data_IF_551612655538
#
_entry.id   IF_551612655538
#
_cell.length_a   1.000
_cell.length_b   1.000
_cell.length_c   1.000
_cell.angle_alpha   90.00
_cell.angle_beta   90.00
_cell.angle_gamma   90.00
#
_symmetry.space_group_name_H-M   'P 1'
#
loop_
_entity.id
_entity.type
_entity.pdbx_description
1 polymer ?
#
# COMPACT_ATOMS: atom_id res chain seq x y z
N UNK A 1 2.24 -13.48 -44.87
CA UNK A 1 3.21 -12.63 -44.42
C UNK A 1 4.57 -13.19 -43.36
N UNK A 2 5.41 -12.87 -43.38
CA UNK A 2 6.60 -13.07 -43.22
C UNK A 2 7.21 -12.72 -42.06
N UNK A 3 6.71 -13.50 -40.57
CA UNK A 3 7.25 -12.65 -38.97
C UNK A 3 8.98 -12.56 -39.55
N UNK A 4 9.27 -11.20 -39.50
CA UNK A 4 10.85 -10.74 -39.75
C UNK A 4 11.41 -11.37 -38.43
N UNK A 5 12.06 -12.24 -38.48
CA UNK A 5 12.97 -12.82 -36.95
C UNK A 5 13.38 -11.44 -36.67
N UNK A 6 13.30 -10.93 -35.35
CA UNK A 6 14.24 -10.03 -34.88
C UNK A 6 15.27 -10.77 -34.70
N UNK A 7 16.60 -10.44 -34.87
CA UNK A 7 17.83 -10.39 -34.47
C UNK A 7 18.19 -9.93 -32.88
N UNK A 8 17.79 -10.40 -31.94
CA UNK A 8 18.43 -10.30 -30.82
C UNK A 8 19.91 -10.22 -30.11
N UNK A 9 20.16 -8.75 -29.88
CA UNK A 9 21.84 -8.88 -29.09
C UNK A 9 21.64 -9.37 -28.23
N UNK A 10 22.36 -9.65 -27.70
CA UNK A 10 22.67 -10.62 -26.42
C UNK A 10 21.73 -9.62 -25.21
N UNK A 11 20.93 -10.53 -24.51
CA UNK A 11 20.02 -10.09 -23.23
C UNK A 11 21.05 -9.62 -22.17
N UNK A 12 20.52 -8.54 -21.25
CA UNK A 12 21.31 -8.12 -20.01
C UNK A 12 20.13 -8.53 -19.02
N UNK A 13 20.54 -9.94 -18.25
CA UNK A 13 19.91 -10.63 -16.87
C UNK A 13 20.30 -10.21 -15.52
N UNK A 14 19.32 -9.96 -14.90
CA UNK A 14 19.70 -9.86 -13.68
C UNK A 14 18.28 -10.92 -13.10
N UNK A 15 19.40 -12.32 -12.25
CA UNK A 15 17.96 -12.83 -11.66
C UNK A 15 17.51 -12.71 -10.40
N UNK A 16 18.01 -12.19 -9.57
CA UNK A 16 17.80 -11.18 -8.37
C UNK A 16 17.55 -9.83 -8.20
N UNK A 17 16.74 -8.77 -8.66
CA UNK A 17 16.53 -7.73 -8.04
C UNK A 17 16.47 -7.50 -6.69
N UNK A 18 17.75 -6.59 -6.16
CA UNK A 18 18.08 -6.35 -5.06
C UNK A 18 16.70 -5.24 -4.37
N UNK A 19 16.63 -4.84 -3.54
CA UNK A 19 15.62 -3.79 -2.91
C UNK A 19 14.42 -3.53 -3.30
N UNK A 20 13.83 -5.15 -3.03
CA UNK A 20 12.36 -5.05 -3.68
C UNK A 20 11.76 -6.24 -2.66
N UNK A 21 10.22 -5.62 -2.64
CA UNK A 21 9.61 -6.83 -1.61
C UNK A 21 9.63 -8.42 -2.85
N UNK A 22 9.39 -9.22 -2.25
CA UNK A 22 9.51 -10.66 -3.06
C UNK A 22 10.49 -10.73 -3.97
N UNK A 23 10.81 -12.02 -4.57
CA UNK A 23 11.56 -12.54 -5.44
C UNK A 23 11.41 -12.17 -6.80
N UNK A 24 12.16 -11.46 -7.83
CA UNK A 24 12.14 -11.21 -9.11
C UNK A 24 13.34 -11.00 -9.81
N UNK A 25 13.47 -11.11 -11.41
CA UNK A 25 14.74 -11.20 -11.63
C UNK A 25 13.71 -10.02 -13.20
N UNK A 26 14.97 -9.44 -13.38
CA UNK A 26 14.87 -8.60 -14.88
C UNK A 26 15.43 -9.13 -16.29
N UNK A 27 15.05 -9.19 -17.22
CA UNK A 27 15.52 -9.55 -18.54
C UNK A 27 15.34 -8.40 -19.60
N UNK A 28 16.58 -7.53 -19.58
CA UNK A 28 16.71 -6.37 -20.94
C UNK A 28 17.10 -7.03 -22.28
N UNK A 29 16.29 -7.09 -23.30
CA UNK A 29 16.35 -7.33 -24.72
C UNK A 29 16.73 -6.29 -25.80
N UNK A 30 17.66 -5.80 -25.66
CA UNK A 30 18.13 -4.89 -27.05
C UNK A 30 17.63 -5.60 -28.81
N UNK A 31 16.79 -4.96 -29.08
CA UNK A 31 16.56 -5.51 -30.80
C UNK A 31 17.23 -4.57 -31.47
N UNK A 32 17.49 -4.81 -32.64
CA UNK A 32 18.02 -4.38 -34.04
C UNK A 32 17.87 -3.01 -34.11
N UNK A 33 16.65 -2.43 -33.77
CA UNK A 33 15.92 -1.41 -34.13
C UNK A 33 16.50 -0.33 -33.14
N UNK A 34 17.41 -0.82 -31.67
CA UNK A 34 17.64 0.47 -31.03
C UNK A 34 16.54 0.70 -29.87
N UNK A 35 15.22 -0.17 -30.34
CA UNK A 35 14.71 -0.71 -29.21
C UNK A 35 14.93 -1.65 -27.48
N UNK A 36 15.00 -1.34 -26.97
CA UNK A 36 15.39 -2.37 -25.28
C UNK A 36 13.34 -2.59 -25.49
N UNK A 37 13.35 -4.22 -24.81
CA UNK A 37 12.28 -4.78 -24.32
C UNK A 37 12.35 -5.20 -23.05
N UNK A 38 11.95 -4.50 -21.98
CA UNK A 38 12.41 -5.05 -20.64
C UNK A 38 10.87 -5.90 -20.19
N UNK A 39 11.41 -7.51 -19.49
CA UNK A 39 10.23 -8.40 -18.76
C UNK A 39 10.85 -8.45 -17.18
N UNK A 40 9.86 -7.97 -16.46
CA UNK A 40 10.17 -8.79 -15.25
C UNK A 40 9.38 -10.13 -15.09
N UNK A 41 10.12 -10.71 -14.55
CA UNK A 41 10.08 -12.22 -13.89
C UNK A 41 10.04 -12.32 -12.25
N UNK A 42 8.77 -12.17 -12.05
CA UNK A 42 8.01 -12.58 -10.75
C UNK A 42 8.10 -14.12 -10.55
N UNK A 43 8.90 -14.74 -9.43
CA UNK A 43 9.03 -16.43 -9.25
C UNK A 43 8.86 -16.58 -8.06
N UNK A 44 7.74 -15.87 -7.76
CA UNK A 44 6.77 -16.56 -6.56
C UNK A 44 5.64 -16.68 -6.88
N UNK A 45 4.59 -17.76 -6.28
CA UNK A 45 3.58 -18.66 -6.74
C UNK A 45 2.48 -17.26 -6.23
N UNK A 46 1.96 -16.46 -6.60
CA UNK A 46 1.09 -15.83 -6.25
C UNK A 46 -0.37 -16.00 -5.53
N UNK A 47 -1.05 -17.14 -5.23
CA UNK A 47 -2.37 -17.48 -5.12
C UNK A 47 -2.13 -18.75 -4.44
N UNK A 48 -0.32 -18.98 -3.66
CA UNK A 48 -0.71 -20.15 -2.29
C UNK A 48 -1.46 -19.64 -1.62
N UNK A 49 -1.65 -18.55 -0.95
CA UNK A 49 -2.63 -18.37 0.44
C UNK A 49 -3.64 -18.43 -0.02
N UNK A 50 -4.34 -18.41 -0.91
CA UNK A 50 -5.75 -18.71 -1.66
C UNK A 50 -6.20 -19.96 -1.40
N UNK A 51 -5.19 -21.07 -1.77
CA UNK A 51 -5.29 -22.37 -1.41
C UNK A 51 -5.43 -22.65 -0.12
N UNK A 52 -4.66 -22.12 0.51
CA UNK A 52 -4.32 -22.44 2.38
C UNK A 52 -5.39 -22.35 2.97
N UNK A 53 -6.07 -20.71 2.67
CA UNK A 53 -7.26 -20.57 3.57
C UNK A 53 -8.24 -21.03 3.36
N UNK A 54 -9.01 -21.94 2.12
CA UNK A 54 -9.68 -22.68 1.56
C UNK A 54 -9.99 -23.69 2.99
N UNK A 55 -11.38 -23.84 3.31
CA UNK A 55 -11.62 -24.92 4.01
C UNK A 55 -11.31 -24.51 5.31
N UNK A 56 -10.93 -23.19 5.75
CA UNK A 56 -10.09 -22.94 7.29
C UNK A 56 -11.87 -21.68 7.80
N UNK A 57 -12.13 -21.83 9.25
CA UNK A 57 -12.71 -20.84 9.52
C UNK A 57 -12.39 -19.15 9.53
N UNK A 58 -12.87 -18.39 9.41
CA UNK A 58 -13.29 -17.07 8.72
C UNK A 58 -11.79 -16.42 9.79
N UNK A 59 -12.21 -16.54 10.93
CA UNK A 59 -11.14 -16.13 11.83
C UNK A 59 -9.50 -16.52 11.83
N UNK A 60 -9.29 -17.64 11.46
CA UNK A 60 -7.95 -18.19 11.20
C UNK A 60 -7.64 -17.70 9.57
N UNK A 61 -8.34 -18.15 8.88
CA UNK A 61 -8.07 -17.17 7.66
C UNK A 61 -7.63 -15.87 7.17
N UNK A 62 -8.05 -14.40 8.16
CA UNK A 62 -7.91 -13.59 8.14
C UNK A 62 -6.82 -13.26 8.21
N UNK A 63 -6.00 -14.22 9.79
CA UNK A 63 -4.79 -14.48 10.67
C UNK A 63 -3.92 -14.91 9.10
N UNK A 64 -4.52 -15.91 8.47
CA UNK A 64 -3.09 -16.53 7.77
C UNK A 64 -2.96 -15.71 6.59
N UNK A 65 -3.88 -14.72 5.76
CA UNK A 65 -3.89 -14.08 4.89
C UNK A 65 -2.67 -12.41 5.20
N UNK A 66 -2.75 -12.35 6.68
CA UNK A 66 -2.45 -11.44 7.05
C UNK A 66 -0.53 -11.37 6.61
N UNK A 67 -0.09 -12.65 5.86
CA UNK A 67 1.26 -13.70 6.39
C UNK A 67 1.52 -13.12 5.12
N UNK A 68 1.03 -12.94 3.71
CA UNK A 68 1.26 -12.62 2.35
C UNK A 68 2.18 -11.92 1.78
N UNK A 69 2.68 -10.71 3.21
CA UNK A 69 3.56 -10.00 3.18
C UNK A 69 3.97 -9.54 4.62
N UNK A 70 5.02 -9.34 4.77
CA UNK A 70 5.62 -8.46 6.33
C UNK A 70 5.07 -7.08 6.15
N UNK A 71 5.64 -6.75 4.98
CA UNK A 71 5.64 -4.74 5.19
C UNK A 71 4.38 -4.49 5.08
N UNK A 72 3.31 -4.76 4.40
CA UNK A 72 2.25 -4.53 4.08
C UNK A 72 1.02 -5.64 4.87
N UNK A 73 1.14 -6.28 5.98
CA UNK A 73 0.32 -7.38 6.67
C UNK A 73 -0.55 -6.57 7.17
N UNK A 74 -0.95 -5.36 8.09
CA UNK A 74 -2.04 -4.97 8.11
C UNK A 74 -2.81 -4.40 7.42
N UNK A 75 -2.68 -3.88 6.03
CA UNK A 75 -2.78 -3.94 4.79
C UNK A 75 -3.75 -5.19 3.98
N UNK A 76 -3.23 -6.26 4.34
CA UNK A 76 -3.31 -7.96 3.77
C UNK A 76 -4.79 -8.07 5.09
N UNK A 77 -4.59 -7.78 6.79
CA UNK A 77 -5.22 -7.95 7.84
C UNK A 77 -6.38 -7.40 7.66
N UNK A 78 -6.37 -6.52 7.40
CA UNK A 78 -7.75 -5.09 7.42
C UNK A 78 -8.53 -5.29 6.22
N UNK A 79 -8.06 -5.90 5.35
CA UNK A 79 -8.67 -6.08 3.91
C UNK A 79 -9.27 -7.40 4.07
N UNK A 80 -8.89 -8.09 4.46
CA UNK A 80 -9.82 -9.54 4.67
C UNK A 80 -10.66 -9.63 6.00
N UNK A 81 -10.40 -8.91 6.68
CA UNK A 81 -11.30 -8.80 7.56
C UNK A 81 -12.48 -8.00 7.24
N UNK A 82 -12.69 -6.85 6.55
CA UNK A 82 -13.56 -6.13 6.27
C UNK A 82 -14.04 -6.60 4.90
N UNK A 83 -13.52 -7.26 4.51
CA UNK A 83 -13.84 -8.80 3.06
C UNK A 83 -15.07 -9.44 4.15
N UNK A 84 -14.76 -10.43 5.16
CA UNK A 84 -15.36 -11.50 6.22
C UNK A 84 -16.66 -10.59 6.53
N UNK A 85 -16.71 -9.07 7.12
CA UNK A 85 -17.13 -8.51 7.55
C UNK A 85 -18.37 -8.28 7.18
N UNK A 86 -18.38 -7.74 5.28
CA UNK A 86 -19.30 -7.49 4.54
C UNK A 86 -20.09 -8.72 4.39
N UNK A 87 -19.56 -9.93 4.62
CA UNK A 87 -19.84 -11.35 3.54
C UNK A 87 -20.24 -11.31 4.97
N UNK A 88 -20.41 -11.48 6.13
CA UNK A 88 -21.14 -11.74 7.05
C UNK A 88 -22.04 -10.99 7.50
N UNK A 89 -22.14 -9.93 7.19
CA UNK A 89 -23.30 -9.14 7.54
C UNK A 89 -22.79 -8.35 8.85
N UNK A 90 -21.56 -7.81 9.12
CA UNK A 90 -21.02 -7.09 10.51
C UNK A 90 -20.69 -5.67 10.02
N UNK A 91 -21.46 -4.92 11.00
CA UNK A 91 -21.57 -3.46 11.06
C UNK A 91 -20.12 -2.86 12.08
N UNK A 92 -19.32 -2.06 11.76
CA UNK A 92 -18.44 -1.86 13.05
C UNK A 92 -18.92 -0.44 13.18
N UNK A 93 -18.66 -0.36 15.04
CA UNK A 93 -18.76 1.06 14.99
C UNK A 93 -17.79 1.94 14.45
N UNK A 94 -17.84 3.47 14.52
CA UNK A 94 -16.64 4.71 14.05
C UNK A 94 -15.20 4.51 14.66
N UNK A 95 -15.59 4.31 15.95
CA UNK A 95 -14.34 4.06 16.82
C UNK A 95 -13.43 2.74 16.61
N UNK A 96 -14.18 1.58 15.86
CA UNK A 96 -13.21 0.68 15.27
C UNK A 96 -12.69 0.98 13.78
N UNK A 97 -13.49 1.18 12.79
CA UNK A 97 -13.29 2.20 11.75
C UNK A 97 -11.92 2.91 11.87
N UNK A 98 -11.63 4.10 12.80
CA UNK A 98 -11.01 5.07 13.09
C UNK A 98 -9.85 4.31 13.91
N UNK A 99 -10.15 3.51 14.63
CA UNK A 99 -8.68 2.73 15.28
C UNK A 99 -7.77 1.49 14.24
N UNK A 100 -8.85 1.10 12.99
CA UNK A 100 -8.11 0.45 11.73
C UNK A 100 -7.65 1.56 11.27
N UNK A 101 -7.85 2.56 10.88
CA UNK A 101 -7.91 3.31 9.79
C UNK A 101 -5.90 3.91 10.57
N UNK A 102 -6.10 4.29 12.12
CA UNK A 102 -4.80 4.73 12.80
C UNK A 102 -3.71 3.52 12.23
N UNK A 103 -3.96 2.71 12.60
CA UNK A 103 -3.21 1.03 12.81
C UNK A 103 -2.77 0.82 10.76
N UNK A 104 -3.61 1.43 9.81
CA UNK A 104 -3.53 1.20 8.45
C UNK A 104 -2.89 2.59 7.84
N UNK A 105 -2.75 3.41 8.42
CA UNK A 105 -1.92 4.26 8.24
C UNK A 105 -0.66 4.46 9.10
N UNK A 106 -0.34 3.66 10.21
CA UNK A 106 0.64 3.52 10.49
C UNK A 106 1.97 2.51 9.85
N UNK A 107 0.96 1.94 9.14
CA UNK A 107 1.75 0.85 8.14
C UNK A 107 2.16 1.34 6.70
N UNK A 108 1.78 2.39 6.33
CA UNK A 108 1.92 3.46 5.31
C UNK A 108 2.72 4.20 6.01
N UNK A 109 3.04 5.05 6.66
CA UNK A 109 4.20 5.31 7.83
C UNK A 109 5.53 4.87 7.13
N UNK A 110 5.25 3.39 8.17
CA UNK A 110 6.14 2.63 8.39
C UNK A 110 7.24 2.11 6.70
N UNK A 111 5.86 1.91 5.73
CA UNK A 111 6.25 1.08 4.24
C UNK A 111 7.15 2.52 3.57
N UNK A 112 6.77 3.83 3.62
CA UNK A 112 7.46 4.76 2.85
C UNK A 112 8.39 5.37 3.63
N UNK A 113 8.58 5.16 4.82
CA UNK A 113 9.89 5.77 5.37
C UNK A 113 10.92 4.19 4.97
N UNK A 114 10.44 3.00 4.67
CA UNK A 114 11.62 2.35 4.47
C UNK A 114 11.61 2.26 3.53
N UNK A 115 11.06 2.73 2.47
CA UNK A 115 11.05 2.70 1.02
C UNK A 115 11.86 3.92 0.56
N UNK A 116 11.57 5.19 1.12
CA UNK A 116 12.46 6.24 0.39
C UNK A 116 13.70 5.99 1.46
N UNK A 117 13.93 6.28 2.79
CA UNK A 117 15.22 5.82 3.49
C UNK A 117 16.34 4.74 3.30
N UNK A 118 15.40 3.70 2.79
CA UNK A 118 16.37 2.50 2.95
C UNK A 118 16.90 1.53 1.38
N UNK A 119 15.62 2.24 0.70
CA UNK A 119 15.82 1.73 -0.84
C UNK A 119 15.91 2.71 -1.89
N UNK A 120 15.46 4.41 -1.91
CA UNK A 120 15.79 5.06 -2.86
C UNK A 120 16.66 5.90 -2.52
N UNK A 121 16.78 6.23 -1.52
CA UNK A 121 17.98 7.41 -1.14
C UNK A 121 19.64 6.89 -1.50
N UNK A 122 19.80 5.90 -0.84
CA UNK A 122 21.30 5.36 -1.08
C UNK A 122 21.03 5.37 -2.28
N UNK A 123 20.38 5.14 -3.33
CA UNK A 123 21.03 4.74 -4.92
C UNK A 123 21.11 6.40 -5.36
N UNK A 124 19.94 7.24 -4.89
CA UNK A 124 20.19 8.67 -5.32
C UNK A 124 21.27 9.34 -5.12
N UNK A 125 21.62 8.76 -4.09
CA UNK A 125 22.86 9.87 -3.18
C UNK A 125 24.30 8.87 -3.75
N UNK A 126 24.31 8.32 -3.72
CA UNK A 126 25.53 7.46 -4.69
C UNK A 126 25.77 6.42 -4.26
N UNK A 127 25.15 6.07 -2.70
CA UNK A 127 25.68 5.25 -1.50
C UNK A 127 25.32 3.35 -2.08
N UNK A 128 26.24 2.54 -1.34
CA UNK A 128 26.09 0.98 -1.52
C UNK A 128 24.70 0.99 -0.53
N UNK A 129 24.30 1.22 -0.17
CA UNK A 129 23.77 1.12 0.89
C UNK A 129 23.13 1.86 2.13
N UNK A 130 22.24 1.99 2.86
CA UNK A 130 21.87 2.72 4.08
C UNK A 130 23.01 3.31 5.12
N UNK A 131 23.54 2.23 5.39
CA UNK A 131 24.49 2.63 6.46
C UNK A 131 25.97 3.21 6.47
N UNK A 132 26.22 2.99 5.03
CA UNK A 132 27.10 3.86 4.34
C UNK A 132 26.79 4.89 4.10
N UNK A 133 25.63 5.22 3.87
CA UNK A 133 24.68 6.85 3.93
C UNK A 133 24.85 7.26 5.04
N UNK A 134 24.50 6.92 6.03
CA UNK A 134 24.51 7.28 7.15
C UNK A 134 25.99 7.90 7.85
N UNK A 135 27.45 7.10 7.60
CA UNK A 135 28.19 8.01 7.56
C UNK A 135 28.03 9.37 7.15
N UNK A 136 27.73 10.05 6.53
CA UNK A 136 28.21 11.20 5.80
C UNK A 136 26.57 12.15 5.80
N UNK A 137 25.39 11.22 6.65
CA UNK A 137 23.96 11.50 6.56
C UNK A 137 23.52 10.78 7.80
N UNK A 138 24.25 11.32 9.09
CA UNK A 138 23.28 10.61 10.27
C UNK A 138 22.39 10.90 10.57
N UNK A 139 21.85 12.16 10.46
CA UNK A 139 20.57 12.58 10.75
C UNK A 139 19.36 12.19 10.10
N UNK A 140 19.73 12.17 8.75
CA UNK A 140 18.97 11.49 8.06
C UNK A 140 18.78 9.93 8.30
N UNK A 141 19.88 8.99 8.78
CA UNK A 141 19.63 8.16 8.89
C UNK A 141 18.98 7.46 10.58
N UNK A 142 19.41 8.56 11.54
CA UNK A 142 18.70 9.00 13.08
C UNK A 142 16.80 9.04 12.68
N UNK A 143 16.35 9.97 11.45
CA UNK A 143 15.18 10.05 11.41
C UNK A 143 14.93 8.92 10.69
N UNK A 144 15.06 7.82 9.77
CA UNK A 144 14.58 7.16 9.19
C UNK A 144 14.40 6.04 10.62
N UNK A 145 15.13 5.71 10.98
CA UNK A 145 14.91 4.54 12.54
C UNK A 145 13.79 5.15 13.71
N UNK A 146 13.53 6.66 13.39
CA UNK A 146 12.83 7.28 14.70
C UNK A 146 11.22 7.04 14.02
N UNK A 147 11.57 7.31 12.66
CA UNK A 147 9.83 7.31 11.71
C UNK A 147 9.43 5.66 12.09
N UNK A 148 10.59 4.60 11.66
CA UNK A 148 10.16 3.59 11.80
C UNK A 148 9.69 2.80 13.10
N UNK A 149 10.80 3.50 14.53
CA UNK A 149 10.31 2.85 15.19
C UNK A 149 8.63 3.16 15.98
N UNK A 150 8.55 4.30 15.58
CA UNK A 150 6.85 5.18 16.10
C UNK A 150 5.89 4.22 15.14
N UNK A 151 6.27 3.90 13.90
CA UNK A 151 5.32 3.18 13.33
C UNK A 151 4.80 1.63 13.90
N UNK A 152 6.51 0.87 14.02
CA UNK A 152 6.41 0.01 14.94
C UNK A 152 5.42 -0.32 15.88
N UNK A 153 5.66 0.95 16.97
CA UNK A 153 5.32 0.78 18.33
C UNK A 153 3.89 1.05 18.04
N UNK A 154 3.19 1.87 16.97
CA UNK A 154 1.67 2.24 16.52
C UNK A 154 1.10 0.89 16.83
N UNK A 155 1.43 0.35 15.59
CA UNK A 155 1.25 -1.23 15.20
C UNK A 155 1.27 -2.16 16.56
N UNK A 156 1.87 -1.81 17.40
CA UNK A 156 2.12 -3.14 18.28
C UNK A 156 0.89 -2.51 19.30
N UNK A 157 0.69 -1.11 19.54
CA UNK A 157 -0.08 -0.91 21.05
C UNK A 157 -1.49 -0.93 20.29
N UNK A 158 -2.02 -1.13 18.62
CA UNK A 158 -3.30 -1.62 18.12
C UNK A 158 -3.69 -2.91 18.18
N UNK A 159 -2.80 -3.15 16.95
CA UNK A 159 -2.14 -4.72 16.49
C UNK A 159 -2.34 -5.82 17.55
N UNK A 160 -1.05 -5.67 18.70
CA UNK A 160 -1.05 -6.56 19.40
C UNK A 160 0.73 -7.09 19.28
N UNK A 161 0.88 -7.00 18.03
CA UNK A 161 1.77 -6.84 17.23
C UNK A 161 2.30 -5.73 15.91
N UNK A 162 3.57 -5.67 16.40
CA UNK A 162 4.19 -4.97 14.66
C UNK A 162 4.05 -5.25 13.35
N UNK A 163 4.02 -6.54 13.45
CA UNK A 163 3.93 -7.37 12.20
C UNK A 163 2.82 -8.32 12.36
N UNK A 164 1.52 -8.40 11.13
CA UNK A 164 0.89 -9.53 11.28
C UNK A 164 -0.05 -9.12 12.74
N UNK A 165 -0.53 -8.32 12.21
CA UNK A 165 -1.78 -7.76 13.32
C UNK A 165 -2.84 -8.92 13.83
N UNK A 166 -2.94 -9.05 15.30
CA UNK A 166 -3.41 -10.57 16.02
C UNK A 166 -4.80 -10.24 17.27
N UNK A 167 -4.58 -8.60 17.03
CA UNK A 167 -5.44 -8.40 17.98
C UNK A 167 -6.95 -7.68 16.83
N UNK A 168 -6.44 -7.50 16.00
CA UNK A 168 -7.67 -7.40 14.71
C UNK A 168 -8.63 -8.49 14.24
N UNK A 169 -9.77 -8.70 14.87
CA UNK A 169 -10.63 -10.13 14.04
C UNK A 169 -11.56 -9.28 13.70
N UNK A 170 -12.84 -9.86 12.79
CA UNK A 170 -14.02 -9.61 12.57
C UNK A 170 -14.93 -9.48 13.41
N UNK A 171 -15.35 -7.83 13.66
CA UNK A 171 -16.40 -7.02 14.33
C UNK A 171 -15.83 -6.33 15.19
N UNK A 172 -14.40 -6.01 15.10
CA UNK A 172 -13.44 -5.37 15.28
C UNK A 172 -12.30 -5.49 16.33
N UNK A 173 -11.94 -5.81 17.20
CA UNK A 173 -10.00 -5.56 18.29
C UNK A 173 -11.41 -6.72 19.69
N UNK A 174 -10.02 -7.89 20.18
CA UNK A 174 -10.22 -8.36 20.74
C UNK A 174 -9.63 -7.70 22.17
N UNK A 175 -8.84 -6.75 21.89
CA UNK A 175 -8.86 -5.99 23.08
C UNK A 175 -8.50 -4.33 22.51
N UNK A 176 -8.96 -3.57 22.86
CA UNK A 176 -8.78 -1.84 22.63
C UNK A 176 -7.80 -1.26 23.46
N UNK A 177 -6.98 -0.08 22.92
CA UNK A 177 -5.69 0.55 23.53
C UNK A 177 -6.93 1.46 24.68
N UNK A 178 -5.63 1.49 25.67
CA UNK A 178 -6.56 2.17 26.39
C UNK A 178 -6.16 3.95 26.52
N UNK A 179 -6.49 4.83 26.98
CA UNK A 179 -6.61 6.39 26.71
C UNK A 179 -5.62 6.63 26.86
N UNK A 180 -4.38 6.59 28.02
CA UNK A 180 -3.42 6.72 27.98
C UNK A 180 -2.72 6.46 26.67
N UNK A 181 -2.61 4.72 26.08
CA UNK A 181 -1.64 4.46 25.29
C UNK A 181 -2.05 5.18 23.72
N UNK A 182 -3.37 5.96 24.08
CA UNK A 182 -3.49 6.84 22.74
C UNK A 182 -2.91 8.09 22.64
N UNK A 183 -2.80 8.98 23.73
CA UNK A 183 -2.35 9.73 24.10
C UNK A 183 -1.15 9.74 23.92
N UNK A 184 -0.03 8.72 24.39
CA UNK A 184 1.37 8.06 24.14
C UNK A 184 1.10 8.60 22.07
N UNK A 185 0.60 7.47 21.34
CA UNK A 185 0.53 7.32 20.38
C UNK A 185 0.40 9.44 19.88
N UNK A 186 -0.51 9.86 20.43
CA UNK A 186 -0.75 11.42 19.54
C UNK A 186 0.62 12.34 19.62
N UNK A 187 1.23 12.29 20.77
CA UNK A 187 2.73 12.55 21.66
C UNK A 187 3.60 12.02 20.58
N UNK A 188 4.32 11.36 20.11
CA UNK A 188 5.14 10.37 19.45
C UNK A 188 4.86 11.07 18.10
N UNK A 189 3.63 11.01 17.45
CA UNK A 189 3.71 11.28 16.26
C UNK A 189 4.07 12.79 15.86
N UNK A 190 3.39 13.53 17.21
CA UNK A 190 3.94 15.30 17.18
C UNK A 190 5.70 15.12 17.55
N UNK A 191 6.16 14.39 17.97
CA UNK A 191 7.92 14.40 17.83
C UNK A 191 8.42 14.38 16.65
N UNK A 192 7.44 13.12 15.65
CA UNK A 192 8.34 13.02 14.53
C UNK A 192 7.55 13.93 13.22
N UNK A 193 7.14 14.75 13.37
CA UNK A 193 6.44 15.54 12.39
C UNK A 193 7.42 16.28 11.56
N UNK A 194 8.26 16.91 12.09
CA UNK A 194 9.37 17.32 11.62
C UNK A 194 10.16 16.43 10.84
N UNK A 195 10.33 15.24 11.14
CA UNK A 195 11.01 14.14 10.39
C UNK A 195 10.58 13.97 8.94
N UNK A 196 8.93 13.91 9.17
CA UNK A 196 8.28 13.61 7.66
C UNK A 196 9.02 14.66 6.90
N UNK A 197 9.10 15.49 6.91
CA UNK A 197 9.71 16.40 5.81
C UNK A 197 11.10 15.95 5.29
N UNK A 198 12.13 15.66 5.94
CA UNK A 198 13.71 15.22 5.32
C UNK A 198 13.01 14.65 3.81
N UNK A 199 12.65 13.76 3.49
CA UNK A 199 11.81 12.88 2.22
C UNK A 199 11.92 14.02 1.19
N UNK A 200 11.33 15.26 1.50
CA UNK A 200 10.48 16.10 0.92
C UNK A 200 11.92 16.86 -0.09
N UNK A 201 12.48 17.44 1.22
CA UNK A 201 13.81 18.04 1.19
C UNK A 201 15.04 17.48 0.56
N UNK A 202 15.32 16.19 0.39
CA UNK A 202 16.28 15.69 0.17
C UNK A 202 15.55 15.31 -1.74
N UNK A 203 14.64 14.65 -1.91
CA UNK A 203 14.21 14.90 -3.59
C UNK A 203 13.77 16.01 -3.95
N UNK A 204 13.39 17.08 -3.62
CA UNK A 204 13.48 18.43 -4.49
C UNK A 204 14.54 18.54 -4.68
N UNK A 205 15.63 18.05 -4.52
CA UNK A 205 17.26 18.15 -5.43
C UNK A 205 17.66 17.79 -6.46
N UNK A 206 16.46 16.97 -6.92
CA UNK A 206 17.04 15.20 -7.46
C UNK A 206 15.48 16.21 -8.97
N UNK A 207 15.85 16.09 -10.20
CA UNK A 207 15.86 16.21 -11.68
C UNK A 207 15.37 14.64 -12.15
N UNK A 208 14.09 13.93 -11.92
CA UNK A 208 13.73 13.09 -12.74
C UNK A 208 14.00 13.56 -14.42
N UNK A 209 14.54 11.90 -14.98
CA UNK A 209 14.69 12.02 -16.33
C UNK A 209 13.62 12.20 -17.24
N UNK A 210 13.65 12.80 -18.08
CA UNK A 210 12.32 13.10 -19.40
C UNK A 210 12.60 11.94 -20.06
N UNK A 211 13.34 11.11 -20.00
CA UNK A 211 13.01 10.00 -21.37
C UNK A 211 12.30 8.62 -20.43
N UNK A 212 12.12 8.66 -19.16
CA UNK A 212 11.01 7.63 -18.34
C UNK A 212 9.99 8.24 -18.70
N UNK A 213 9.38 9.81 -19.03
CA UNK A 213 7.98 10.03 -19.33
C UNK A 213 7.30 9.70 -20.45
N UNK A 214 6.06 8.51 -19.78
CA UNK A 214 5.23 8.00 -20.77
C UNK A 214 3.86 8.25 -20.12
N UNK A 215 2.79 8.78 -21.14
CA UNK A 215 1.65 8.65 -20.75
C UNK A 215 0.95 7.46 -19.78
N UNK A 216 0.51 7.47 -18.66
CA UNK A 216 -0.01 6.36 -18.40
C UNK A 216 -1.32 6.50 -17.20
N UNK A 217 -2.35 5.36 -17.39
CA UNK A 217 -3.75 5.61 -16.89
C UNK A 217 -3.06 4.88 -15.39
N UNK A 218 -3.73 5.84 -14.47
CA UNK A 218 -3.70 5.87 -13.25
C UNK A 218 -4.94 5.11 -12.28
N UNK A 219 -5.11 4.32 -11.01
CA UNK A 219 -6.12 3.81 -10.27
C UNK A 219 -6.12 3.51 -9.31
N UNK A 220 -6.71 4.14 -8.60
CA UNK A 220 -6.99 3.95 -7.24
C UNK A 220 -8.17 3.77 -6.55
N UNK A 221 -8.01 3.19 -4.89
CA UNK A 221 -9.35 3.49 -4.01
C UNK A 221 -9.91 5.11 -4.05
N UNK A 222 -11.31 5.00 -4.32
CA UNK A 222 -12.02 6.07 -3.86
C UNK A 222 -11.83 6.41 -2.48
N UNK A 223 -11.49 7.48 -1.91
CA UNK A 223 -11.69 7.24 -0.31
C UNK A 223 -13.09 7.51 0.07
N UNK A 224 -13.43 7.29 1.19
CA UNK A 224 -14.19 7.94 2.46
C UNK A 224 -14.93 9.19 2.19
N UNK A 225 -15.88 9.46 1.84
CA UNK A 225 -16.06 11.06 2.09
C UNK A 225 -15.39 12.00 1.29
N UNK A 226 -15.05 13.24 2.36
CA UNK A 226 -14.32 13.98 1.56
C UNK A 226 -12.72 14.39 2.54
N UNK A 227 -12.30 13.68 2.63
CA UNK A 227 -10.99 13.23 3.28
C UNK A 227 -9.80 12.37 2.85
N UNK A 228 -8.43 12.65 2.17
CA UNK A 228 -7.53 11.53 1.93
C UNK A 228 -7.54 10.32 2.91
N UNK A 229 -7.60 9.37 2.22
CA UNK A 229 -7.25 8.35 3.24
C UNK A 229 -7.29 6.82 2.44
N UNK A 230 -6.71 6.51 2.53
CA UNK A 230 -6.53 4.94 2.06
C UNK A 230 -7.52 3.47 1.85
N UNK A 231 -8.27 3.96 2.97
CA UNK A 231 -9.88 3.20 2.96
C UNK A 231 -11.13 3.69 1.91
N UNK A 232 -11.39 3.06 1.25
CA UNK A 232 -12.84 3.42 0.59
C UNK A 232 -13.69 2.18 0.14
N UNK A 233 -14.73 2.31 -0.72
CA UNK A 233 -15.28 1.92 -1.77
C UNK A 233 -15.80 1.39 -2.55
N UNK A 234 -15.15 2.70 -3.50
CA UNK A 234 -15.31 1.83 -5.10
C UNK A 234 -13.72 2.31 -5.52
N UNK A 235 -13.46 1.51 -6.86
CA UNK A 235 -12.33 2.26 -7.24
C UNK A 235 -12.31 3.26 -8.82
N UNK A 236 -11.37 4.43 -8.40
CA UNK A 236 -11.53 5.33 -9.77
C UNK A 236 -10.02 5.47 -10.49
N UNK A 237 -10.35 5.95 -11.44
CA UNK A 237 -9.55 6.37 -12.82
C UNK A 237 -9.08 7.61 -13.12
N UNK A 238 -7.98 7.92 -13.42
CA UNK A 238 -7.49 8.89 -14.24
C UNK A 238 -8.58 9.81 -15.04
N UNK A 239 -9.01 8.66 -15.81
CA UNK A 239 -10.02 9.16 -17.11
C UNK A 239 -11.17 9.38 -16.22
N UNK A 240 -11.43 9.22 -14.97
CA UNK A 240 -12.90 9.77 -14.54
C UNK A 240 -13.76 8.31 -14.10
N UNK A 241 -13.64 6.78 -14.68
CA UNK A 241 -14.32 5.96 -14.72
C UNK A 241 -14.07 6.03 -13.06
N UNK A 242 -15.60 5.55 -12.23
CA UNK A 242 -15.94 4.81 -11.49
C UNK A 242 -16.80 3.33 -11.50
N UNK A 243 -15.99 2.15 -10.66
CA UNK A 243 -16.23 1.04 -10.43
C UNK A 243 -16.61 0.45 -8.92
N UNK A 244 -17.35 -0.36 -8.70
CA UNK A 244 -17.90 -1.34 -7.73
C UNK A 244 -16.80 -2.23 -7.18
N UNK A 245 -15.69 -2.53 -6.91
CA UNK A 245 -14.97 -3.87 -6.77
C UNK A 245 -15.80 -5.15 -6.53
N UNK A 246 -16.81 -5.42 -6.59
CA UNK A 246 -17.66 -6.78 -6.92
C UNK A 246 -17.47 -6.77 -7.95
N UNK A 247 -17.82 -6.12 -9.07
CA UNK A 247 -16.99 -6.26 -10.68
C UNK A 247 -15.77 -6.01 -11.40
N UNK A 248 -14.97 -6.13 -10.30
CA UNK A 248 -13.34 -5.91 -10.75
C UNK A 248 -12.93 -6.92 -11.95
N UNK A 249 -13.82 -8.32 -12.11
CA UNK A 249 -13.48 -9.63 -12.87
C UNK A 249 -14.09 -9.16 -14.11
N UNK A 250 -14.96 -8.41 -14.54
CA UNK A 250 -15.94 -7.99 -15.73
C UNK A 250 -14.67 -6.33 -16.14
N UNK A 251 -14.27 -6.01 -15.34
CA UNK A 251 -13.94 -4.47 -15.48
C UNK A 251 -12.17 -4.81 -16.00
N UNK A 252 -11.42 -5.69 -15.14
CA UNK A 252 -10.26 -6.03 -15.30
C UNK A 252 -9.61 -7.24 -15.59
N UNK A 253 -9.08 -7.10 -16.34
CA UNK A 253 -8.83 -8.31 -17.51
C UNK A 253 -7.52 -8.90 -17.26
N UNK A 254 -7.15 -9.89 -16.22
CA UNK A 254 -5.74 -10.72 -16.26
C UNK A 254 -5.31 -11.46 -17.62
N UNK A 255 -4.34 -11.59 -17.78
CA UNK A 255 -3.30 -12.21 -18.75
C UNK A 255 -2.36 -12.41 -18.36
N UNK A 256 -2.12 -14.34 -18.59
CA UNK A 256 -1.38 -14.78 -18.13
C UNK A 256 0.05 -14.61 -19.26
N UNK A 257 1.46 -14.15 -18.27
CA UNK A 257 2.60 -14.12 -18.84
C UNK A 257 3.37 -15.28 -19.33
N UNK A 258 4.60 -15.86 -20.39
CA UNK A 258 5.04 -16.81 -20.06
C UNK A 258 6.64 -16.69 -18.99
N UNK A 259 6.56 -15.47 -18.66
CA UNK A 259 8.18 -15.17 -18.21
C UNK A 259 7.78 -14.80 -16.75
N UNK A 260 6.45 -14.72 -16.13
CA UNK A 260 6.60 -14.51 -14.90
C UNK A 260 5.44 -14.78 -14.27
N UNK A 261 5.06 -15.75 -13.11
CA UNK A 261 4.19 -16.04 -12.19
C UNK A 261 3.14 -14.80 -11.75
N UNK A 262 3.86 -13.64 -12.01
CA UNK A 262 2.62 -12.27 -12.05
C UNK A 262 1.50 -12.31 -13.33
N UNK A 263 0.76 -12.38 -12.99
CA UNK A 263 -0.48 -11.88 -14.09
C UNK A 263 -0.41 -10.58 -15.11
N UNK A 264 -0.44 -9.83 -15.47
CA UNK A 264 -0.53 -8.72 -16.11
C UNK A 264 -2.40 -7.95 -15.75
N UNK A 265 -2.39 -7.50 -15.64
CA UNK A 265 -3.69 -7.03 -15.08
C UNK A 265 -3.78 -5.58 -16.40
N UNK A 266 -5.20 -5.61 -16.89
CA UNK A 266 -5.35 -4.37 -17.88
C UNK A 266 -6.91 -4.15 -17.66
N UNK A 267 -7.42 -2.19 -17.74
CA UNK A 267 -8.68 -1.90 -17.58
C UNK A 267 -8.50 -1.46 -19.11
N UNK A 268 -9.89 -1.61 -19.32
CA UNK A 268 -10.67 -1.79 -20.80
C UNK A 268 -8.95 -1.45 -21.94
N UNK A 269 -8.26 -3.05 -21.73
CA UNK A 269 -7.01 -3.28 -22.68
C UNK A 269 -5.97 -2.56 -22.52
N UNK A 270 -6.08 -1.08 -21.44
CA UNK A 270 -4.32 -0.12 -21.20
C UNK A 270 -4.12 -0.67 -20.10
N UNK A 271 -2.67 -0.25 -19.60
CA UNK A 271 -1.92 -0.76 -18.32
C UNK A 271 -2.13 0.35 -17.90
N UNK A 272 -2.13 -0.09 -16.69
CA UNK A 272 -2.22 1.38 -15.79
C UNK A 272 -1.41 1.34 -14.34
N UNK A 273 -1.11 2.52 -13.83
CA UNK A 273 -0.24 2.43 -12.64
C UNK A 273 -1.50 2.55 -11.69
N UNK A 274 -0.49 2.39 -10.25
CA UNK A 274 -1.49 2.25 -8.57
C UNK A 274 -0.44 2.80 -8.25
N UNK A 275 -0.60 2.82 -6.77
CA UNK A 275 0.45 3.47 -5.82
C UNK A 275 0.45 4.96 -5.59
N UNK A 276 1.09 5.69 -4.52
CA UNK A 276 1.33 7.02 -4.26
C UNK A 276 0.68 8.23 -5.08
N UNK A 277 1.67 8.02 -6.30
CA UNK A 277 1.80 9.02 -7.50
C UNK A 277 0.10 8.43 -7.90
N UNK A 278 -0.75 7.60 -8.00
CA UNK A 278 -2.11 6.95 -8.58
C UNK A 278 -3.09 7.56 -7.41
N UNK A 279 -2.81 7.41 -6.27
CA UNK A 279 -3.67 8.67 -4.95
C UNK A 279 -3.76 9.63 -5.27
N UNK A 280 -2.48 10.33 -5.38
CA UNK A 280 -2.45 11.69 -5.48
C UNK A 280 -2.91 12.47 -6.71
N UNK A 281 -2.95 11.52 -8.06
CA UNK A 281 -2.97 12.00 -9.05
C UNK A 281 -4.53 12.41 -9.22
N UNK A 282 -5.20 11.54 -8.47
CA UNK A 282 -6.50 11.63 -8.68
C UNK A 282 -7.63 12.21 -7.59
N UNK A 283 -7.16 12.09 -5.76
CA UNK A 283 -7.16 12.83 -4.96
C UNK A 283 -6.50 13.32 -4.36
N UNK A 284 -5.85 14.05 -5.12
CA UNK A 284 -4.66 15.54 -4.42
C UNK A 284 -5.56 16.28 -3.80
N UNK A 285 -6.63 16.98 -4.22
CA UNK A 285 -7.99 18.01 -3.61
C UNK A 285 -8.42 17.28 -2.48
N UNK A 286 -8.39 16.75 -1.69
CA UNK A 286 -9.14 15.95 -0.41
C UNK A 286 -7.80 16.41 0.18
N UNK A 287 -6.45 16.10 -0.10
CA UNK A 287 -5.56 16.60 0.94
C UNK A 287 -5.50 17.51 1.63
N UNK A 288 -5.12 18.27 2.20
CA UNK A 288 -5.08 19.40 2.84
C UNK A 288 -4.19 19.56 4.30
N UNK A 289 -3.68 20.81 4.84
CA UNK A 289 -2.42 21.43 5.44
C UNK A 289 -1.19 21.20 4.87
N UNK A 290 0.14 20.84 5.73
CA UNK A 290 1.49 21.33 5.41
C UNK A 290 2.17 20.22 4.24
N UNK A 291 1.39 19.19 4.02
CA UNK A 291 1.69 18.06 2.93
C UNK A 291 0.95 18.61 1.84
N UNK A 292 -0.11 19.24 1.40
CA UNK A 292 -0.48 19.77 0.56
C UNK A 292 0.38 21.43 0.12
N UNK A 293 0.55 21.97 0.95
CA UNK A 293 1.14 23.12 1.17
C UNK A 293 2.54 23.08 0.38
N UNK A 294 3.35 22.00 0.64
CA UNK A 294 4.69 21.84 0.88
C UNK A 294 4.86 21.05 -1.07
N UNK A 295 3.39 20.49 -1.25
CA UNK A 295 3.53 19.10 -2.51
C UNK A 295 3.66 20.70 -3.67
N UNK A 296 2.89 21.67 -3.77
CA UNK A 296 2.48 22.60 -4.82
C UNK A 296 3.98 23.60 -4.92
N UNK A 297 5.04 22.97 -3.76
CA UNK A 297 6.32 23.90 -4.19
C UNK A 297 6.88 23.28 -5.70
N UNK A 298 6.83 22.12 -6.16
CA UNK A 298 7.71 21.32 -7.13
C UNK A 298 6.67 20.58 -7.20
N UNK A 299 5.74 20.78 -8.19
CA UNK A 299 4.51 20.35 -8.61
C UNK A 299 5.49 19.28 -10.15
N UNK A 300 6.70 20.09 -10.71
CA UNK A 300 6.88 18.83 -11.22
C UNK A 300 7.63 17.65 -10.69
N UNK A 301 7.80 17.71 -9.73
CA UNK A 301 8.12 16.34 -9.29
C UNK A 301 6.98 15.60 -9.25
N UNK A 302 5.53 16.02 -9.61
CA UNK A 302 4.68 15.22 -9.01
C UNK A 302 3.73 14.37 -10.75
N UNK A 303 4.57 14.42 -11.77
CA UNK A 303 4.28 14.45 -13.40
C UNK A 303 3.82 12.77 -13.16
N UNK A 304 2.92 12.76 -13.36
CA UNK A 304 1.87 11.15 -13.55
C UNK A 304 2.38 10.89 -14.39
N UNK A 305 3.60 11.03 -15.57
CA UNK A 305 4.17 10.35 -16.46
C UNK A 305 5.27 9.99 -16.26
N UNK A 306 5.73 10.34 -15.31
CA UNK A 306 6.83 9.86 -14.46
C UNK A 306 6.88 8.99 -13.50
N UNK A 307 7.59 7.53 -13.61
CA UNK A 307 7.46 6.82 -12.68
C UNK A 307 8.21 7.12 -11.29
N UNK A 308 9.48 7.72 -11.61
CA UNK A 308 9.99 8.27 -9.85
C UNK A 308 9.38 9.59 -9.35
N UNK A 309 8.18 10.16 -10.23
CA UNK A 309 7.35 10.94 -9.31
C UNK A 309 6.70 10.52 -8.20
N UNK A 310 6.40 8.63 -8.15
CA UNK A 310 5.83 8.18 -6.62
C UNK A 310 6.94 8.28 -5.67
N UNK A 311 7.97 8.39 -5.85
CA UNK A 311 9.11 8.73 -4.51
C UNK A 311 8.37 10.25 -4.15
N UNK A 312 8.51 11.05 -4.88
CA UNK A 312 7.38 12.27 -4.17
C UNK A 312 6.35 12.24 -3.71
N UNK A 313 5.74 11.73 -4.30
CA UNK A 313 3.99 11.11 -3.89
C UNK A 313 4.16 10.67 -2.36
N UNK A 314 5.29 9.40 -2.13
CA UNK A 314 5.24 8.60 -1.09
C UNK A 314 5.67 10.30 0.19
N UNK A 315 6.91 11.05 0.12
CA UNK A 315 7.12 11.78 1.09
C UNK A 315 6.11 12.67 1.27
N UNK A 316 5.14 13.17 0.13
CA UNK A 316 3.95 13.91 0.39
C UNK A 316 2.76 13.31 1.63
N UNK A 317 2.63 11.66 1.01
CA UNK A 317 1.64 11.11 1.91
C UNK A 317 2.26 10.55 3.46
N UNK A 318 3.79 10.69 3.26
CA UNK A 318 4.34 10.23 5.00
C UNK A 318 4.03 11.74 5.71
N UNK A 319 4.06 12.64 5.39
CA UNK A 319 3.65 13.85 5.78
C UNK A 319 1.71 13.93 6.09
N UNK A 320 1.29 13.89 5.55
CA UNK A 320 -0.13 13.73 5.67
C UNK A 320 -0.56 12.86 6.89
N UNK A 321 -0.10 11.57 6.47
CA UNK A 321 -0.30 10.22 7.15
C UNK A 321 0.06 10.64 8.44
N UNK A 322 0.77 10.66 9.10
CA UNK A 322 1.46 11.48 10.46
C UNK A 322 0.33 12.63 11.11
N UNK A 323 0.25 13.46 9.69
CA UNK A 323 -0.75 14.79 10.63
C UNK A 323 -1.77 13.85 11.17
N UNK A 324 -2.82 13.11 9.66
CA UNK A 324 -3.57 12.47 10.12
C UNK A 324 -3.83 11.20 11.28
N UNK A 325 -2.79 10.59 11.22
CA UNK A 325 -2.54 9.76 12.54
C UNK A 325 -2.89 10.54 13.79
N UNK A 326 -1.80 11.40 13.94
CA UNK A 326 -2.04 12.39 15.11
C UNK A 326 -3.24 12.73 15.71
N UNK A 327 -3.70 13.34 14.68
CA UNK A 327 -5.49 14.30 15.00
C UNK A 327 -6.63 12.49 15.12
N UNK A 328 -6.51 11.74 14.79
CA UNK A 328 -6.86 10.52 14.82
C UNK A 328 -6.69 10.06 16.39
N UNK A 329 -5.53 10.11 16.93
CA UNK A 329 -4.92 9.13 17.96
C UNK A 329 -5.14 10.27 19.10
N UNK A 330 -5.62 11.47 19.10
CA UNK A 330 -6.02 12.47 19.54
C UNK A 330 -7.31 12.23 19.79
N UNK A 331 -8.10 12.41 18.93
CA UNK A 331 -9.73 12.04 18.74
C UNK A 331 -10.25 10.60 19.36
N UNK A 332 -9.48 9.58 19.32
CA UNK A 332 -9.81 8.68 20.17
C UNK A 332 -9.52 8.70 21.40
N UNK A 333 -8.25 9.55 21.63
CA UNK A 333 -7.92 9.35 23.51
C UNK A 333 -8.99 10.09 24.03
N UNK A 334 -9.92 11.19 23.55
CA UNK A 334 -11.11 11.47 23.89
C UNK A 334 -11.96 10.83 24.25
N UNK A 335 -12.70 10.35 22.90
CA UNK A 335 -14.18 9.35 22.81
C UNK A 335 -14.21 7.62 23.33
N UNK A 336 -12.83 7.49 23.60
CA UNK A 336 -12.67 6.01 23.19
C UNK A 336 -13.76 5.58 24.41
N UNK A 337 -13.90 4.32 24.28
CA UNK A 337 -15.11 3.37 25.52
C UNK A 337 -14.89 2.19 25.40
N UNK A 338 -15.12 1.32 26.15
CA UNK A 338 -15.01 -0.30 25.91
C UNK A 338 -16.16 -0.91 24.96
N UNK A 339 -15.89 -1.23 24.16
CA UNK A 339 -16.76 -2.10 23.37
C UNK A 339 -16.55 -3.56 22.79
N UNK A 340 -17.74 -4.57 22.83
CA UNK A 340 -17.51 -5.91 22.09
C UNK A 340 -17.41 -6.02 20.69
N UNK A 341 -16.84 -6.95 20.33
CA UNK A 341 -16.44 -6.77 18.52
C UNK A 341 -18.00 -7.37 18.44
N UNK A 342 -18.31 -6.51 17.43
CA UNK A 342 -19.88 -6.27 16.85
C UNK A 342 -20.01 -8.45 16.16
N UNK A 343 -21.27 -9.02 16.11
CA UNK A 343 -21.45 -10.01 15.84
C UNK A 343 -21.95 -10.25 14.65
N UNK A 344 -21.47 -11.31 13.50
CA UNK A 344 -22.07 -11.50 12.39
C UNK A 344 -23.64 -11.69 12.50
N UNK A 345 -24.51 -11.04 11.23
CA UNK A 345 -25.73 -11.38 11.06
C UNK A 345 -26.14 -12.50 10.57
N UNK A 346 -25.38 -13.15 9.65
CA UNK A 346 -25.19 -14.03 8.96
C UNK A 346 -23.77 -14.99 9.21
N UNK A 347 -24.01 -16.35 8.43
CA UNK A 347 -22.66 -17.28 8.51
C UNK A 347 -22.39 -17.31 7.30
N UNK A 348 -23.22 -17.01 6.22
CA UNK A 348 -23.01 -17.40 5.02
C UNK A 348 -23.00 -16.22 4.04
N UNK A 349 -21.95 -16.11 3.37
CA UNK A 349 -22.25 -14.78 2.31
C UNK A 349 -20.99 -14.76 1.37
N UNK A 350 -20.70 -13.49 0.28
CA UNK A 350 -20.17 -13.69 -0.39
C UNK A 350 -19.91 -11.67 -0.94
N UNK A 351 -18.71 -11.68 -0.82
CA UNK A 351 -18.56 -9.73 -0.67
C UNK A 351 -17.06 -9.97 -1.32
N UNK A 352 -16.67 -8.40 -2.10
CA UNK A 352 -15.65 -8.03 -2.03
C UNK A 352 -15.46 -6.82 -1.85
N UNK A 353 -14.36 -6.46 -1.70
CA UNK A 353 -13.61 -4.83 -0.84
C UNK A 353 -12.67 -4.68 -1.67
N UNK A 354 -12.11 -3.74 -1.49
CA UNK A 354 -10.83 -2.95 -1.84
C UNK A 354 -10.27 -1.51 -1.16
N UNK A 355 -9.09 -1.74 -0.84
CA UNK A 355 -8.52 -0.50 -0.14
C UNK A 355 -7.26 -0.27 -0.94
N UNK A 356 -5.91 0.31 -0.63
CA UNK A 356 -4.76 0.79 -0.67
C UNK A 356 -4.01 0.69 -0.41
N UNK A 357 -3.09 -0.77 -0.58
CA UNK A 357 -2.13 -1.51 0.41
C UNK A 357 -1.06 -0.04 0.01
N UNK A 358 0.42 0.05 0.57
CA UNK A 358 1.65 0.90 0.50
C UNK A 358 1.74 1.48 -1.64
N UNK A 359 1.98 0.00 -1.85
CA UNK A 359 2.01 0.00 -3.08
C UNK A 359 0.86 -0.03 -4.21
N UNK A 360 -0.42 0.08 -3.57
CA UNK A 360 -1.42 0.32 -4.56
C UNK A 360 -3.09 -0.42 -4.47
N UNK A 361 -3.32 -0.60 -5.15
CA UNK A 361 -5.08 -1.16 -5.11
C UNK A 361 -5.15 -2.39 -4.64
N UNK A 362 -5.39 -2.86 -3.89
CA UNK A 362 -5.55 -4.19 -2.96
C UNK A 362 -7.43 -4.65 -3.09
N UNK A 363 -7.41 -5.59 -3.62
CA UNK A 363 -8.93 -5.52 -3.97
C UNK A 363 -9.10 -7.72 -3.43
N UNK A 364 -10.06 -7.62 -2.43
CA UNK A 364 -9.95 -9.20 -1.66
C UNK A 364 -11.65 -9.43 -1.81
N UNK A 365 -11.95 -10.92 -2.80
CA UNK A 365 -13.03 -11.39 -2.89
C UNK A 365 -13.44 -12.50 -1.21
N UNK A 366 -13.93 -13.00 -1.23
CA UNK A 366 -14.06 -13.80 0.09
C UNK A 366 -15.50 -14.70 -0.22
N UNK A 367 -15.84 -15.83 -0.53
CA UNK A 367 -17.29 -16.56 -0.41
C UNK A 367 -16.93 -17.41 1.25
N UNK A 368 -18.22 -17.03 1.93
CA UNK A 368 -17.86 -18.14 3.13
C UNK A 368 -19.33 -18.69 3.16
N UNK A 369 -19.18 -19.93 3.76
CA UNK A 369 -20.16 -20.92 3.87
C UNK A 369 -20.42 -21.52 5.23
N UNK A 370 -21.49 -21.22 6.33
CA UNK A 370 -21.30 -21.55 7.48
C UNK A 370 -20.13 -21.00 8.26
N UNK A 371 -19.43 -19.93 8.63
CA UNK A 371 -18.17 -19.69 8.79
C UNK A 371 -16.57 -20.01 8.19
N UNK A 372 -17.31 -20.55 7.04
CA UNK A 372 -15.64 -21.24 6.54
C UNK A 372 -15.24 -20.64 5.26
N UNK A 373 -14.14 -20.45 4.74
CA UNK A 373 -13.68 -19.65 3.84
C UNK A 373 -13.50 -21.18 2.76
N UNK A 374 -14.50 -20.92 1.88
CA UNK A 374 -14.95 -21.85 0.30
C UNK A 374 -14.41 -21.65 -0.46
N UNK A 375 -14.19 -20.26 -1.04
CA UNK A 375 -13.41 -19.60 -1.46
C UNK A 375 -12.61 -18.75 -1.74
N UNK A 376 -11.74 -17.42 -2.06
CA UNK A 376 -11.01 -16.45 -1.84
C UNK A 376 -10.11 -16.04 -3.04
N UNK A 377 -10.11 -14.76 -3.64
CA UNK A 377 -9.49 -13.88 -4.52
C UNK A 377 -8.59 -13.00 -4.12
N UNK A 378 -7.54 -12.62 -4.42
CA UNK A 378 -6.63 -11.72 -3.67
C UNK A 378 -5.97 -11.01 -4.90
#
# INVERSE_FOLDING_TARGET
>A
MLKKEVKIVRPIVVDHIARIEGKAGIEVIMREDGKAVAKVNVIEGPRFFESIVRGKHVNEAVTVLSRICSFCSAAHKLTAVMCAEKALGIEVSEQVAKLRELLYLANHIESHSLHLFFLVFPDLLGYHDVIEMGKDYPDVLSAALKLKEVSARVQDIIGSRFIHAENVIPGGFSKLPSREKLKEIAKEYGEIEKLAEIPMEILMNFEYPDYLNIERFHMSVKPYGEEYTVIGNDIKTSAGDIFNPENYKDVLKEKVVPHSFAKHVFFKGKRFMTGAISRYTIFRDLMIGRAREKAVLRTSLLDPCNPFSNNFAQAVELMYFIDRSKKLAEELAESIKDEKPAKPSRKSGNATVCTEAPRGTLIYSMKIKNNIVVDTDI
#
